data_IF_855528659750
#
_entry.id   IF_855528659750
#
_cell.length_a   1.000
_cell.length_b   1.000
_cell.length_c   1.000
_cell.angle_alpha   90.00
_cell.angle_beta   90.00
_cell.angle_gamma   90.00
#
_symmetry.space_group_name_H-M   'P 1'
#
loop_
_entity.id
_entity.type
_entity.pdbx_description
1 polymer ?
#
# COMPACT_ATOMS: atom_id res chain seq x y z
N UNK A 1 -29.49 -15.78 -12.77
CA UNK A 1 -27.97 -15.49 -13.52
C UNK A 1 -26.97 -15.20 -12.54
N UNK A 2 -26.02 -16.26 -12.06
CA UNK A 2 -25.16 -16.35 -11.06
C UNK A 2 -23.66 -16.12 -11.63
N UNK A 3 -23.21 -14.84 -11.29
CA UNK A 3 -22.13 -14.57 -11.75
C UNK A 3 -21.12 -15.35 -10.79
N UNK A 4 -20.24 -15.82 -11.73
CA UNK A 4 -18.65 -16.89 -10.51
C UNK A 4 -17.74 -15.69 -10.06
N UNK A 5 -17.59 -16.49 -9.04
CA UNK A 5 -16.29 -16.74 -8.17
C UNK A 5 -14.88 -16.33 -8.30
N UNK A 6 -14.72 -15.78 -9.35
CA UNK A 6 -13.14 -16.40 -10.13
C UNK A 6 -12.27 -15.33 -10.42
N UNK A 7 -12.63 -14.26 -9.83
CA UNK A 7 -11.88 -12.48 -10.72
C UNK A 7 -11.42 -11.86 -9.47
N UNK A 8 -10.55 -12.75 -8.56
CA UNK A 8 -9.67 -12.37 -7.67
C UNK A 8 -8.03 -12.51 -7.65
N UNK A 9 -8.20 -13.70 -8.35
CA UNK A 9 -6.49 -14.22 -8.27
C UNK A 9 -5.27 -14.08 -9.05
N UNK A 10 -6.05 -12.81 -9.96
CA UNK A 10 -5.22 -12.00 -10.96
C UNK A 10 -4.74 -10.88 -10.69
N UNK A 11 -4.71 -10.13 -9.91
CA UNK A 11 -4.96 -8.99 -10.09
C UNK A 11 -3.18 -8.63 -8.78
N UNK A 12 -3.39 -9.85 -8.19
CA UNK A 12 -2.98 -10.24 -6.86
C UNK A 12 -0.97 -10.20 -7.53
N UNK A 13 -0.72 -9.92 -8.74
CA UNK A 13 0.35 -9.92 -9.29
C UNK A 13 1.16 -8.74 -9.91
N UNK A 14 0.38 -8.06 -10.31
CA UNK A 14 1.43 -6.83 -10.16
C UNK A 14 1.52 -5.72 -9.34
N UNK A 15 1.17 -5.78 -8.03
CA UNK A 15 1.54 -4.89 -7.02
C UNK A 15 2.78 -5.13 -6.09
N UNK A 16 2.92 -6.80 -5.71
CA UNK A 16 4.17 -7.46 -5.49
C UNK A 16 5.45 -7.23 -6.53
N UNK A 17 6.29 -6.46 -5.97
CA UNK A 17 7.60 -6.93 -5.99
C UNK A 17 8.01 -6.61 -4.37
N UNK A 18 9.20 -7.39 -3.92
CA UNK A 18 9.46 -8.51 -3.16
C UNK A 18 8.98 -9.35 -1.92
N UNK A 19 9.26 -10.41 -2.12
CA UNK A 19 9.35 -11.62 -1.97
C UNK A 19 9.18 -12.75 -2.02
N UNK A 20 10.33 -13.80 -2.34
CA UNK A 20 9.95 -14.82 -2.28
C UNK A 20 9.76 -15.80 -1.39
N UNK A 21 9.37 -16.81 -0.37
CA UNK A 21 9.45 -17.91 -1.43
C UNK A 21 8.20 -19.08 -0.70
N UNK A 22 7.39 -20.09 -0.83
CA UNK A 22 6.73 -21.64 -0.08
C UNK A 22 5.85 -22.21 -0.96
N UNK A 23 6.39 -23.07 -1.35
CA UNK A 23 5.38 -24.31 -1.99
C UNK A 23 4.44 -24.93 -0.98
N UNK A 24 3.41 -25.03 -1.32
CA UNK A 24 2.19 -25.72 -0.93
C UNK A 24 2.44 -27.33 -1.62
N UNK A 25 2.05 -28.05 -0.08
CA UNK A 25 1.39 -29.64 -0.53
C UNK A 25 0.63 -29.81 0.53
N UNK A 26 -0.49 -30.52 0.19
CA UNK A 26 -1.92 -30.39 1.10
C UNK A 26 -2.26 -31.89 1.63
N UNK A 27 -3.45 -32.00 2.77
CA UNK A 27 -3.90 -33.08 3.17
C UNK A 27 -5.00 -32.77 4.07
N UNK A 28 -6.25 -32.89 3.64
CA UNK A 28 -7.35 -33.20 4.45
C UNK A 28 -7.66 -33.33 6.35
N UNK A 29 -8.66 -33.18 6.10
CA UNK A 29 -10.03 -32.98 7.05
C UNK A 29 -10.66 -33.36 7.73
N UNK A 30 -12.32 -33.01 8.13
CA UNK A 30 -12.88 -33.21 8.82
C UNK A 30 -12.59 -32.95 10.50
N UNK A 31 -13.92 -32.38 11.23
CA UNK A 31 -15.49 -32.10 11.53
C UNK A 31 -15.59 -32.05 12.83
N UNK A 32 -16.64 -31.34 13.08
CA UNK A 32 -18.47 -31.22 13.91
C UNK A 32 -17.50 -31.17 15.34
N UNK A 33 -18.42 -30.67 16.67
CA UNK A 33 -19.40 -30.46 16.41
C UNK A 33 -19.74 -29.62 18.17
N UNK A 34 -20.38 -28.27 18.27
CA UNK A 34 -21.69 -28.10 18.99
C UNK A 34 -21.48 -28.65 20.54
N UNK A 35 -21.21 -27.95 21.82
CA UNK A 35 -22.68 -27.88 22.43
C UNK A 35 -22.51 -26.74 23.96
N UNK A 36 -23.68 -26.22 23.84
CA UNK A 36 -23.41 -25.52 24.90
C UNK A 36 -23.69 -26.18 26.61
N UNK A 37 -22.82 -25.35 27.69
CA UNK A 37 -23.94 -24.92 28.84
C UNK A 37 -23.83 -23.94 29.37
N UNK A 38 -24.82 -23.43 30.38
CA UNK A 38 -25.38 -22.19 31.01
C UNK A 38 -25.31 -22.69 32.49
N UNK A 39 -24.98 -21.43 32.95
CA UNK A 39 -25.78 -21.74 34.86
C UNK A 39 -24.45 -21.05 35.49
N UNK A 40 -24.76 -19.60 36.01
CA UNK A 40 -25.55 -18.99 36.93
C UNK A 40 -24.61 -19.09 38.46
N UNK A 41 -25.09 -17.79 38.78
CA UNK A 41 -25.62 -17.59 40.39
C UNK A 41 -24.91 -17.70 41.89
N UNK A 42 -24.15 -16.64 42.30
CA UNK A 42 -24.30 -16.08 43.58
C UNK A 42 -23.62 -15.00 44.07
N UNK A 43 -23.92 -13.82 44.59
CA UNK A 43 -23.84 -13.48 45.73
C UNK A 43 -23.34 -13.87 47.11
N UNK A 44 -22.54 -13.17 47.33
CA UNK A 44 -23.06 -11.86 48.22
C UNK A 44 -22.06 -11.22 48.67
N UNK A 45 -22.73 -9.79 49.12
CA UNK A 45 -22.47 -8.99 50.78
C UNK A 45 -21.12 -8.80 51.14
N UNK A 46 -20.29 -7.69 51.57
CA UNK A 46 -19.89 -6.62 52.62
C UNK A 46 -19.01 -7.07 53.59
N UNK A 47 -17.71 -6.09 53.72
CA UNK A 47 -17.77 -5.61 54.74
C UNK A 47 -16.43 -4.02 55.19
N UNK A 48 -16.62 -3.16 55.49
CA UNK A 48 -16.02 -2.05 55.46
C UNK A 48 -14.39 -2.13 56.08
N UNK A 49 -13.90 -1.01 55.50
CA UNK A 49 -12.80 -0.57 56.91
C UNK A 49 -12.25 1.35 56.30
N UNK A 50 -12.70 2.08 57.37
CA UNK A 50 -11.76 3.56 57.23
C UNK A 50 -10.69 3.26 57.25
N UNK A 51 -9.60 4.02 56.78
CA UNK A 51 -8.03 4.07 57.19
C UNK A 51 -7.01 4.86 56.26
N UNK A 52 -6.82 5.93 56.85
CA UNK A 52 -5.55 6.40 55.75
C UNK A 52 -5.35 7.06 54.60
N UNK A 53 -5.77 8.42 54.48
CA UNK A 53 -5.37 9.45 53.50
C UNK A 53 -4.15 9.90 53.17
N UNK A 54 -3.02 9.81 54.22
CA UNK A 54 -1.25 10.31 53.54
C UNK A 54 -0.44 9.60 53.21
N UNK A 55 -0.60 8.59 53.51
CA UNK A 55 0.17 7.70 53.18
C UNK A 55 -0.02 6.87 51.32
N UNK A 56 -1.38 6.75 50.84
CA UNK A 56 -1.44 6.80 49.67
C UNK A 56 -1.11 7.44 48.60
N UNK A 57 -0.88 8.75 48.65
CA UNK A 57 0.00 9.63 47.43
C UNK A 57 1.43 9.69 46.81
N UNK A 58 2.12 8.61 48.57
CA UNK A 58 3.49 7.95 47.64
C UNK A 58 3.40 6.53 47.11
N UNK A 59 2.77 6.21 47.58
CA UNK A 59 2.51 4.72 47.36
C UNK A 59 1.27 4.82 45.58
N UNK A 60 0.79 5.64 45.22
CA UNK A 60 0.45 5.62 44.51
C UNK A 60 1.38 6.06 43.19
N UNK A 61 2.06 7.36 43.33
CA UNK A 61 3.33 7.72 42.79
C UNK A 61 4.09 6.61 41.93
N UNK A 62 4.81 5.39 43.57
CA UNK A 62 5.86 4.73 43.05
C UNK A 62 5.42 3.41 41.99
N UNK A 63 3.94 3.17 42.43
CA UNK A 63 2.76 2.48 41.62
C UNK A 63 2.95 2.70 40.42
N UNK A 64 2.81 3.74 39.93
CA UNK A 64 2.47 4.33 38.26
C UNK A 64 4.28 4.47 37.62
N UNK A 65 4.97 4.92 38.78
CA UNK A 65 6.46 4.51 38.11
C UNK A 65 7.12 3.34 37.53
N UNK A 66 6.26 2.12 38.37
CA UNK A 66 6.73 1.09 38.09
C UNK A 66 6.40 0.44 37.18
N UNK A 67 4.51 1.14 37.30
CA UNK A 67 3.89 0.45 36.00
C UNK A 67 4.71 0.82 34.85
N UNK A 68 5.22 2.20 34.62
CA UNK A 68 5.17 2.70 33.77
C UNK A 68 6.72 2.47 33.23
N UNK A 69 7.79 1.74 34.15
CA UNK A 69 9.46 0.80 33.71
C UNK A 69 8.93 -0.43 33.42
N UNK A 70 7.42 -1.49 34.19
CA UNK A 70 7.41 -2.69 33.91
C UNK A 70 6.67 -2.47 32.23
N UNK A 71 6.33 -1.43 31.91
CA UNK A 71 5.32 -1.75 30.37
C UNK A 71 6.61 -0.76 29.49
N UNK A 72 7.50 0.14 30.16
CA UNK A 72 8.85 0.47 28.96
C UNK A 72 10.19 -0.78 28.88
N UNK A 73 10.13 -1.91 29.99
CA UNK A 73 10.83 -3.27 29.96
C UNK A 73 9.97 -3.77 28.71
N UNK A 74 8.98 -4.08 29.01
CA UNK A 74 8.18 -4.91 27.75
C UNK A 74 8.02 -4.76 26.81
N UNK A 75 7.95 -3.32 26.51
CA UNK A 75 7.88 -2.77 24.97
C UNK A 75 9.47 -2.95 24.63
N UNK A 76 10.78 -2.69 25.23
CA UNK A 76 11.48 -2.49 25.15
C UNK A 76 12.10 -4.09 24.93
N UNK A 77 11.82 -4.91 25.47
CA UNK A 77 11.63 -6.69 24.96
C UNK A 77 11.07 -7.26 23.85
N UNK A 78 9.99 -6.61 23.38
CA UNK A 78 8.91 -7.09 22.67
C UNK A 78 9.75 -6.29 21.28
N UNK A 79 10.35 -5.14 20.97
CA UNK A 79 10.77 -4.08 20.50
C UNK A 79 12.37 -5.42 19.89
N UNK A 80 12.58 -6.02 20.94
CA UNK A 80 14.33 -6.29 20.53
C UNK A 80 14.33 -8.11 20.06
N UNK A 81 12.78 -8.62 19.91
CA UNK A 81 12.86 -9.41 19.21
C UNK A 81 11.93 -9.52 17.64
N UNK A 82 11.59 -8.18 17.35
CA UNK A 82 10.85 -7.65 16.24
C UNK A 82 12.19 -8.08 15.18
N UNK A 83 11.88 -8.95 14.29
CA UNK A 83 13.61 -8.92 12.54
C UNK A 83 12.48 -7.34 11.74
N UNK A 84 13.49 -6.44 12.35
CA UNK A 84 13.62 -5.35 11.39
C UNK A 84 14.32 -5.14 10.65
N UNK A 85 15.08 -6.40 9.71
CA UNK A 85 15.97 -6.86 8.46
C UNK A 85 14.61 -6.05 7.15
N UNK A 86 13.41 -6.67 7.34
CA UNK A 86 12.58 -6.46 6.44
C UNK A 86 12.20 -4.71 6.29
N UNK A 87 12.59 -4.20 6.99
CA UNK A 87 12.23 -2.86 6.72
C UNK A 87 13.57 -1.79 6.98
N UNK A 88 14.98 -2.25 6.91
CA UNK A 88 15.91 -1.88 7.55
C UNK A 88 16.20 -0.62 6.28
N UNK A 89 16.08 -1.35 5.40
CA UNK A 89 16.55 -0.72 3.59
C UNK A 89 15.79 0.54 3.49
N UNK A 90 14.26 0.70 3.96
CA UNK A 90 13.36 2.16 4.08
C UNK A 90 14.23 3.56 4.48
N UNK A 91 14.62 2.48 5.94
CA UNK A 91 15.43 3.34 7.42
C UNK A 91 16.47 4.76 6.74
N UNK A 92 17.07 4.70 5.33
CA UNK A 92 18.84 5.13 4.95
C UNK A 92 18.34 5.78 3.91
N UNK A 93 18.85 7.06 3.66
CA UNK A 93 19.35 7.26 2.36
C UNK A 93 18.89 7.11 1.27
N UNK A 94 19.65 5.70 0.66
CA UNK A 94 19.60 5.29 -0.43
C UNK A 94 18.68 3.84 -0.29
N UNK A 95 17.51 3.99 0.32
CA UNK A 95 16.38 3.36 0.47
C UNK A 95 16.06 3.20 -1.05
N UNK A 96 14.19 3.12 -0.70
CA UNK A 96 13.11 3.31 -1.80
C UNK A 96 13.72 4.62 -2.26
N UNK A 97 13.79 4.84 -3.30
CA UNK A 97 13.94 5.99 -4.01
C UNK A 97 12.82 6.98 -4.24
N UNK A 98 11.38 5.99 -4.49
CA UNK A 98 10.18 7.24 -4.50
C UNK A 98 9.74 7.17 -3.45
N UNK A 99 9.87 6.42 -2.12
CA UNK A 99 9.13 6.98 -0.84
C UNK A 99 10.29 8.02 -0.16
N UNK A 100 12.12 7.59 -0.11
CA UNK A 100 12.88 8.48 -0.07
C UNK A 100 12.72 9.93 -0.18
N UNK A 101 12.29 10.22 -1.51
CA UNK A 101 11.64 11.62 -1.87
C UNK A 101 9.92 12.13 -1.23
N UNK A 102 9.38 11.19 -0.81
CA UNK A 102 8.29 11.43 -0.63
C UNK A 102 8.63 11.92 1.10
N UNK A 103 10.03 11.32 1.63
CA UNK A 103 10.21 11.68 3.18
C UNK A 103 11.32 13.14 3.32
N UNK A 104 11.85 13.31 1.72
CA UNK A 104 12.39 14.70 1.39
C UNK A 104 11.50 15.44 1.34
N UNK A 105 10.30 15.36 0.69
CA UNK A 105 9.22 16.45 0.90
C UNK A 105 8.50 16.87 1.47
N UNK A 106 8.15 15.83 2.45
CA UNK A 106 7.50 15.64 4.12
C UNK A 106 8.52 16.88 4.82
N UNK A 107 9.99 16.60 5.14
CA UNK A 107 10.47 17.47 5.87
C UNK A 107 10.83 18.97 5.03
N UNK A 108 10.97 19.07 4.12
CA UNK A 108 10.75 20.89 3.12
C UNK A 108 9.19 21.20 3.62
N UNK A 109 8.34 20.65 4.18
CA UNK A 109 6.95 21.15 4.14
C UNK A 109 6.59 21.89 5.42
N UNK A 110 6.80 23.44 4.92
CA UNK A 110 6.95 24.28 5.96
C UNK A 110 5.68 24.18 7.36
N UNK A 111 4.81 23.61 7.07
CA UNK A 111 3.73 23.40 7.63
C UNK A 111 3.75 22.26 8.48
N UNK A 112 4.79 21.01 8.03
CA UNK A 112 4.41 19.70 9.30
C UNK A 112 6.10 19.45 9.27
N UNK A 113 6.63 19.96 8.91
CA UNK A 113 7.94 20.13 9.10
C UNK A 113 8.70 18.83 9.69
N UNK A 114 8.53 17.86 8.68
CA UNK A 114 8.84 16.05 8.31
C UNK A 114 7.87 15.22 9.05
N UNK A 115 6.58 16.53 9.77
CA UNK A 115 5.52 14.78 10.42
C UNK A 115 4.87 14.98 9.54
N UNK A 116 3.97 13.18 8.98
CA UNK A 116 3.00 12.93 8.75
C UNK A 116 1.61 12.94 8.91
N UNK A 117 1.87 13.24 10.35
CA UNK A 117 0.80 13.35 11.34
C UNK A 117 -0.21 11.81 11.12
N UNK A 118 -1.34 12.10 11.28
CA UNK A 118 -2.64 10.95 10.75
C UNK A 118 -2.67 10.88 9.45
N UNK A 119 -1.84 9.73 8.94
CA UNK A 119 -1.86 9.18 7.65
C UNK A 119 -2.59 8.07 7.12
N UNK A 120 -2.85 8.17 5.94
CA UNK A 120 -4.26 7.47 5.03
C UNK A 120 -2.97 6.94 4.12
N UNK A 121 -2.88 5.77 4.07
CA UNK A 121 -2.90 4.73 2.60
C UNK A 121 -3.47 4.06 1.62
N UNK A 122 -4.11 4.94 0.91
CA UNK A 122 -5.41 4.78 -0.12
C UNK A 122 -5.48 3.37 -0.34
N UNK A 123 -4.07 2.78 -0.62
CA UNK A 123 -3.82 1.45 -1.21
C UNK A 123 -3.19 0.67 -1.06
N UNK A 124 -3.40 0.00 0.23
CA UNK A 124 -2.11 -0.13 0.76
C UNK A 124 -2.02 -1.77 0.90
N UNK A 125 -0.51 -1.74 0.39
CA UNK A 125 0.27 -3.26 -0.42
C UNK A 125 0.97 -3.53 1.14
N UNK A 126 2.43 -4.72 0.67
CA UNK A 126 3.05 -5.01 1.15
C UNK A 126 4.25 -3.81 1.55
N UNK A 127 4.37 -3.38 0.37
CA UNK A 127 5.90 -2.12 0.09
C UNK A 127 5.49 -1.03 0.94
N UNK A 128 4.07 -0.25 0.82
CA UNK A 128 3.93 0.90 1.80
C UNK A 128 3.53 0.73 3.35
N UNK A 129 3.37 -0.35 3.48
CA UNK A 129 3.40 -0.51 4.92
C UNK A 129 4.40 -1.24 5.63
N UNK A 130 5.32 -1.60 5.04
CA UNK A 130 6.69 -1.69 5.47
C UNK A 130 7.56 -0.86 5.40
N UNK A 131 7.47 0.64 4.65
CA UNK A 131 7.76 2.20 4.99
C UNK A 131 7.13 2.85 5.97
N UNK A 132 6.05 2.74 6.10
CA UNK A 132 5.36 3.05 7.51
C UNK A 132 5.95 2.60 8.91
N UNK A 133 5.73 1.37 8.49
CA UNK A 133 6.78 0.52 9.66
C UNK A 133 8.27 1.17 9.89
N UNK A 134 8.84 1.57 8.90
CA UNK A 134 10.29 2.23 9.27
C UNK A 134 10.25 3.92 9.46
N UNK A 135 9.05 4.07 8.99
CA UNK A 135 9.10 5.39 10.05
C UNK A 135 8.64 5.83 11.43
N UNK A 136 7.32 4.55 11.26
CA UNK A 136 7.58 4.19 13.07
C UNK A 136 8.47 3.61 14.47
N UNK A 137 9.07 3.36 13.10
CA UNK A 137 10.56 2.26 14.26
C UNK A 137 11.58 3.25 13.98
N UNK A 138 11.83 4.65 13.44
CA UNK A 138 12.80 5.28 12.81
C UNK A 138 13.80 5.57 13.95
N UNK A 139 13.66 5.95 15.01
CA UNK A 139 14.72 6.00 16.34
C UNK A 139 15.24 4.88 16.72
N UNK A 140 14.95 3.76 16.17
CA UNK A 140 15.17 2.50 17.14
C UNK A 140 16.25 2.08 16.01
N UNK A 141 15.58 1.84 14.50
CA UNK A 141 16.43 1.46 13.05
C UNK A 141 17.52 2.67 13.03
N UNK A 142 17.87 3.94 13.65
CA UNK A 142 19.01 4.75 13.48
C UNK A 142 20.17 4.44 14.84
N UNK A 143 19.45 4.45 16.07
CA UNK A 143 19.97 4.22 17.04
C UNK A 143 21.52 2.92 17.12
N UNK A 144 20.59 1.96 15.91
CA UNK A 144 21.96 0.47 16.12
C UNK A 144 22.59 0.85 14.89
N UNK A 145 22.86 1.81 14.36
CA UNK A 145 23.72 2.45 12.96
C UNK A 145 25.15 3.11 13.38
N UNK A 146 24.98 3.24 14.92
CA UNK A 146 25.65 4.76 15.60
C UNK A 146 27.42 4.20 15.03
N UNK A 147 27.63 2.64 14.55
CA UNK A 147 28.93 2.52 13.85
C UNK A 147 29.70 3.15 12.80
N UNK A 148 28.78 3.55 12.01
CA UNK A 148 29.37 3.32 10.59
C UNK A 148 28.93 5.07 10.20
N UNK A 149 29.49 6.29 10.97
CA UNK A 149 29.45 7.64 10.28
C UNK A 149 28.11 8.29 9.48
N UNK A 150 27.32 8.91 10.60
CA UNK A 150 26.79 10.08 10.19
C UNK A 150 25.96 10.43 9.24
N UNK A 151 24.91 8.97 8.55
CA UNK A 151 23.91 9.65 7.56
C UNK A 151 22.84 10.19 8.46
N UNK A 152 22.60 11.37 8.33
CA UNK A 152 21.46 11.82 8.63
C UNK A 152 20.44 11.51 8.02
N UNK A 153 19.35 10.51 8.22
CA UNK A 153 18.31 10.47 7.83
C UNK A 153 17.27 11.75 8.01
N UNK A 154 16.48 12.08 7.15
CA UNK A 154 15.52 12.83 7.48
C UNK A 154 14.18 12.84 9.06
N UNK A 155 14.81 14.09 9.35
CA UNK A 155 13.55 14.14 10.93
C UNK A 155 12.67 13.99 11.25
N UNK A 156 11.22 12.60 10.16
CA UNK A 156 10.44 12.55 9.79
C UNK A 156 9.63 11.48 11.47
N UNK A 157 8.19 12.12 11.27
CA UNK A 157 7.49 11.20 12.10
C UNK A 157 6.43 10.93 11.57
N UNK A 158 5.30 9.99 12.34
CA UNK A 158 4.07 9.47 11.89
C UNK A 158 2.55 8.68 12.91
N UNK A 159 1.82 10.08 13.67
CA UNK A 159 1.30 9.95 14.64
C UNK A 159 0.70 8.57 14.80
N UNK A 160 -0.27 7.86 13.75
CA UNK A 160 -0.78 6.85 13.24
C UNK A 160 -1.14 6.85 12.18
N UNK A 161 -1.95 5.52 11.71
CA UNK A 161 -2.31 5.14 10.12
C UNK A 161 -3.31 4.57 10.04
N UNK A 162 -3.93 4.44 8.87
CA UNK A 162 -5.14 3.97 8.63
C UNK A 162 -4.66 3.50 7.24
N UNK A 163 -5.20 2.28 6.49
CA UNK A 163 -4.53 1.44 5.32
C UNK A 163 -5.63 0.85 4.79
N UNK A 164 -5.78 0.92 4.10
CA UNK A 164 -7.26 0.74 2.65
C UNK A 164 -6.85 -0.71 2.18
N UNK A 165 -7.40 -1.81 2.08
CA UNK A 165 -6.89 -2.72 1.40
C UNK A 165 -8.23 -3.28 0.63
N UNK A 166 -8.23 -3.66 -0.50
CA UNK A 166 -9.39 -4.44 -1.51
C UNK A 166 -10.17 -5.09 -1.21
N UNK A 167 -9.64 -6.31 -0.36
CA UNK A 167 -10.88 -7.56 0.08
C UNK A 167 -10.16 -8.12 1.15
N UNK A 168 -10.89 -9.06 1.78
CA UNK A 168 -10.49 -9.93 3.31
C UNK A 168 -9.30 -10.15 2.89
N UNK A 169 -8.58 -11.21 2.15
CA UNK A 169 -7.58 -11.86 1.97
C UNK A 169 -6.48 -10.58 1.85
N UNK A 170 -6.48 -9.37 0.75
CA UNK A 170 -5.88 -8.84 1.26
C UNK A 170 -5.44 -7.86 2.92
N UNK A 171 -6.80 -7.66 3.34
CA UNK A 171 -7.09 -7.10 4.96
C UNK A 171 -6.10 -8.04 5.72
N UNK A 172 -6.40 -9.63 5.59
CA UNK A 172 -5.63 -10.46 6.54
C UNK A 172 -4.27 -10.52 6.69
N UNK A 173 -3.55 -10.72 5.41
CA UNK A 173 -2.32 -10.14 4.91
C UNK A 173 -1.60 -9.48 5.24
N UNK A 174 -2.18 -8.35 5.29
CA UNK A 174 -1.42 -6.67 5.53
C UNK A 174 -1.57 -7.10 6.66
N UNK A 175 -2.92 -7.05 7.72
CA UNK A 175 -2.65 -7.11 8.81
C UNK A 175 -2.07 -8.26 9.77
N UNK A 176 -1.49 -9.20 9.35
CA UNK A 176 -0.95 -9.98 9.99
C UNK A 176 0.51 -9.77 9.87
N UNK A 177 0.77 -9.01 8.77
CA UNK A 177 2.30 -8.11 8.25
C UNK A 177 2.37 -6.89 8.97
N UNK A 178 1.70 -6.44 9.22
CA UNK A 178 1.93 -5.21 10.70
C UNK A 178 1.73 -5.34 12.03
N UNK A 179 1.40 -6.99 12.40
CA UNK A 179 1.69 -7.34 13.70
C UNK A 179 2.73 -7.37 13.78
N UNK A 180 3.87 -8.78 12.34
CA UNK A 180 5.08 -8.90 12.34
C UNK A 180 5.44 -7.76 12.62
N UNK A 181 5.80 -6.81 12.06
CA UNK A 181 6.42 -5.05 12.01
C UNK A 181 6.21 -4.47 13.45
N UNK A 182 5.31 -4.96 14.00
CA UNK A 182 5.36 -4.35 15.60
C UNK A 182 4.52 -3.33 15.29
N UNK A 183 3.40 -2.85 14.50
CA UNK A 183 2.98 -1.64 13.83
C UNK A 183 1.21 -1.60 14.29
N UNK A 184 0.63 -2.93 14.61
CA UNK A 184 -0.58 -2.96 14.42
C UNK A 184 -1.50 -2.12 15.82
N UNK A 185 -1.00 -1.64 16.84
CA UNK A 185 -1.60 -0.44 18.00
C UNK A 185 -1.09 0.84 17.51
N UNK A 186 -0.49 1.10 16.08
CA UNK A 186 -0.30 2.16 15.09
C UNK A 186 -1.50 2.31 14.58
N UNK A 187 -2.40 1.78 14.32
CA UNK A 187 -3.09 2.02 13.13
C UNK A 187 -4.26 0.71 13.04
N UNK A 188 -5.37 1.33 11.88
CA UNK A 188 -6.16 0.18 11.42
C UNK A 188 -5.98 -0.19 9.94
N UNK A 189 -6.06 -1.46 9.70
CA UNK A 189 -6.46 -2.21 8.33
C UNK A 189 -7.79 -2.67 8.15
N UNK A 190 -8.22 -1.67 7.28
CA UNK A 190 -10.02 -2.24 6.64
C UNK A 190 -9.91 -2.28 5.42
N UNK A 191 -11.08 -2.68 5.15
CA UNK A 191 -11.23 -2.97 3.54
C UNK A 191 -12.22 -1.45 2.93
N UNK A 192 -11.78 -1.40 2.20
CA UNK A 192 -13.09 -0.74 1.36
C UNK A 192 -12.74 -0.55 0.03
N UNK A 193 -13.35 0.30 -0.61
CA UNK A 193 -14.15 0.32 -2.15
C UNK A 193 -14.04 2.18 -3.01
N UNK A 194 -13.48 2.58 -2.61
CA UNK A 194 -13.37 3.80 -3.05
C UNK A 194 -14.57 4.35 -4.09
N UNK A 195 -14.85 3.93 -4.87
CA UNK A 195 -16.60 4.16 -5.80
C UNK A 195 -17.19 4.31 -4.51
N UNK A 196 -17.76 3.95 -3.20
CA UNK A 196 -18.77 3.87 -2.57
C UNK A 196 -18.87 5.59 -2.41
N UNK A 197 -20.06 5.93 -2.35
CA UNK A 197 -20.42 7.03 -2.05
C UNK A 197 -20.26 8.26 -3.48
N UNK A 198 -20.00 8.29 -4.57
CA UNK A 198 -19.61 8.91 -5.70
C UNK A 198 -20.95 8.64 -6.90
N UNK A 199 -21.32 9.91 -7.01
CA UNK A 199 -22.20 9.72 -8.39
C UNK A 199 -21.40 9.82 -9.34
N UNK A 200 -22.63 9.73 -10.35
CA UNK A 200 -21.86 9.40 -11.92
C UNK A 200 -21.10 10.91 -12.33
N UNK A 201 -21.40 11.93 -11.55
CA UNK A 201 -20.76 13.33 -12.20
C UNK A 201 -19.80 13.50 -11.52
N UNK A 202 -19.24 12.69 -10.60
CA UNK A 202 -18.15 12.73 -9.56
C UNK A 202 -18.31 14.00 -8.38
N UNK A 203 -19.79 14.13 -7.99
CA UNK A 203 -20.24 14.58 -6.76
C UNK A 203 -20.19 13.01 -5.76
N UNK A 204 -19.35 13.59 -4.55
CA UNK A 204 -19.28 12.80 -3.33
C UNK A 204 -20.38 13.10 -2.52
N UNK A 205 -21.56 12.61 -2.48
CA UNK A 205 -22.64 12.31 -0.87
C UNK A 205 -22.06 11.61 -0.24
N UNK A 206 -21.78 12.02 0.98
CA UNK A 206 -21.28 11.52 2.27
C UNK A 206 -23.05 11.35 2.56
N UNK A 207 -23.62 9.92 3.17
CA UNK A 207 -24.85 9.88 3.56
C UNK A 207 -25.24 10.97 4.73
N UNK A 208 -26.52 11.56 4.38
CA UNK A 208 -27.54 11.89 6.03
C UNK A 208 -27.67 10.59 6.60
N UNK A 209 -27.20 11.00 7.65
CA UNK A 209 -26.90 9.83 8.86
C UNK A 209 -28.59 9.20 9.38
N UNK A 210 -29.48 8.98 8.32
CA UNK A 210 -30.69 8.37 8.93
C UNK A 210 -30.34 7.52 7.39
N UNK A 211 -29.57 6.51 6.59
CA UNK A 211 -30.32 5.20 5.92
C UNK A 211 -30.13 4.14 6.95
N UNK A 212 -31.79 3.35 6.85
CA UNK A 212 -32.29 2.11 8.21
C UNK A 212 -31.22 1.72 8.72
N UNK A 213 -29.64 1.44 7.70
CA UNK A 213 -29.02 0.37 8.19
C UNK A 213 -27.75 1.26 9.33
N UNK A 214 -27.71 2.85 9.06
CA UNK A 214 -26.46 3.52 9.59
C UNK A 214 -25.11 3.04 9.40
N UNK A 215 -25.07 2.36 8.03
CA UNK A 215 -24.02 2.27 7.59
C UNK A 215 -23.46 3.49 7.47
N UNK A 216 -22.15 3.67 7.42
CA UNK A 216 -21.41 5.26 7.83
C UNK A 216 -20.44 4.82 6.34
N UNK A 217 -20.15 5.40 5.37
CA UNK A 217 -19.63 5.33 4.08
C UNK A 217 -18.13 5.38 4.27
N UNK A 218 -17.44 4.80 3.36
CA UNK A 218 -15.87 4.45 3.57
C UNK A 218 -15.42 5.80 4.55
N UNK A 219 -14.46 6.03 5.33
CA UNK A 219 -14.02 7.09 6.22
C UNK A 219 -14.48 8.07 6.31
N UNK A 220 -16.29 8.01 6.21
CA UNK A 220 -16.96 9.26 6.59
C UNK A 220 -16.55 10.17 7.88
N UNK A 221 -16.42 11.23 8.24
CA UNK A 221 -16.44 11.87 8.57
C UNK A 221 -14.54 11.77 9.19
N UNK A 222 -13.98 11.35 8.71
CA UNK A 222 -12.43 11.39 9.13
C UNK A 222 -11.36 11.99 7.96
N UNK A 223 -10.42 12.75 8.69
CA UNK A 223 -9.42 13.40 7.88
C UNK A 223 -8.54 13.17 8.24
N UNK A 224 -7.01 12.92 7.76
CA UNK A 224 -5.95 12.83 7.86
C UNK A 224 -5.19 13.89 7.11
N UNK A 225 -4.06 14.23 7.94
CA UNK A 225 -2.61 15.35 7.74
C UNK A 225 -2.11 14.79 6.18
N UNK A 226 -1.89 13.80 5.99
CA UNK A 226 -1.09 13.45 4.94
C UNK A 226 -1.97 12.05 4.38
N UNK A 227 -2.05 11.89 3.12
CA UNK A 227 -2.72 10.31 2.13
C UNK A 227 -1.70 10.60 0.97
N UNK A 228 -1.58 8.88 1.18
CA UNK A 228 -0.42 8.01 0.02
C UNK A 228 -1.70 7.45 -0.90
N UNK A 229 -1.17 7.60 -2.43
CA UNK A 229 -2.22 6.93 -3.29
C UNK A 229 -0.79 6.20 -3.85
N UNK A 230 -0.52 5.14 -3.68
CA UNK A 230 0.68 4.46 -3.93
C UNK A 230 0.01 3.50 -4.97
N UNK A 231 0.14 3.70 -6.47
CA UNK A 231 -0.29 2.65 -7.62
C UNK A 231 -1.42 2.42 -7.31
N UNK A 232 -2.48 3.53 -6.87
CA UNK A 232 -4.00 3.42 -6.20
C UNK A 232 -4.51 3.74 -7.78
N UNK A 233 -4.40 5.31 -8.52
CA UNK A 233 -4.86 5.48 -9.74
C UNK A 233 -5.25 3.89 -10.77
N UNK A 234 -3.94 3.00 -10.78
CA UNK A 234 -4.02 2.31 -11.81
C UNK A 234 -4.39 0.78 -11.44
N UNK A 235 -4.50 0.74 -10.03
CA UNK A 235 -5.38 -0.35 -9.49
C UNK A 235 -6.66 -0.42 -9.06
N UNK A 236 -7.42 0.50 -9.04
CA UNK A 236 -9.06 0.68 -9.42
C UNK A 236 -9.48 0.55 -10.48
N UNK A 237 -8.51 0.37 -11.92
CA UNK A 237 -9.12 -0.20 -13.11
C UNK A 237 -9.69 -1.78 -12.74
N UNK A 238 -8.57 -2.46 -11.96
CA UNK A 238 -9.31 -4.02 -11.40
C UNK A 238 -10.43 -4.07 -10.68
N UNK A 239 -10.82 -2.93 -9.82
CA UNK A 239 -11.66 -3.44 -9.17
C UNK A 239 -12.83 -2.64 -8.85
N UNK A 240 -12.95 -1.43 -9.48
CA UNK A 240 -13.92 -0.37 -9.95
C UNK A 240 -13.46 0.09 -11.27
N UNK A 241 -13.60 -0.41 -12.22
CA UNK A 241 -13.64 0.41 -13.46
C UNK A 241 -14.73 1.74 -13.78
N UNK A 242 -13.49 2.64 -14.50
CA UNK A 242 -13.98 3.76 -14.68
C UNK A 242 -14.11 4.60 -13.89
N UNK A 243 -13.51 4.58 -13.03
CA UNK A 243 -13.92 5.29 -11.84
C UNK A 243 -12.68 6.21 -11.42
N UNK A 244 -11.15 5.91 -12.19
CA UNK A 244 -10.23 6.62 -12.25
C UNK A 244 -10.05 8.07 -12.22
N UNK A 245 -10.78 8.54 -12.98
CA UNK A 245 -10.93 10.04 -12.70
C UNK A 245 -11.55 10.71 -11.59
N UNK A 246 -12.40 9.97 -10.92
CA UNK A 246 -13.28 10.54 -9.77
C UNK A 246 -12.39 10.15 -8.44
N UNK A 247 -11.30 9.58 -8.75
CA UNK A 247 -10.32 9.19 -7.02
C UNK A 247 -10.45 10.01 -6.47
N UNK A 248 -9.70 11.13 -6.60
CA UNK A 248 -9.39 12.62 -6.41
C UNK A 248 -10.61 13.21 -5.77
N UNK A 249 -11.63 13.30 -6.57
CA UNK A 249 -12.81 13.84 -5.78
C UNK A 249 -13.05 13.18 -4.62
N UNK A 250 -13.06 11.43 -4.48
CA UNK A 250 -13.21 11.24 -3.03
C UNK A 250 -12.16 11.07 -2.21
N UNK A 251 -11.13 11.05 -2.46
CA UNK A 251 -9.96 11.62 -1.82
C UNK A 251 -9.61 12.82 -0.93
N UNK A 252 -9.89 14.25 -1.44
CA UNK A 252 -9.87 15.40 -1.06
C UNK A 252 -10.86 15.72 0.01
N UNK A 253 -12.14 15.35 0.26
CA UNK A 253 -12.93 14.91 1.70
C UNK A 253 -11.59 15.13 2.99
N UNK A 254 -11.55 13.63 2.81
CA UNK A 254 -10.48 13.43 3.54
C UNK A 254 -9.13 13.81 3.94
N UNK A 255 -8.56 14.82 3.34
CA UNK A 255 -7.47 15.53 3.08
C UNK A 255 -7.81 16.49 4.36
N UNK A 256 -6.83 16.83 5.40
CA UNK A 256 -7.14 18.15 6.43
C UNK A 256 -6.79 19.45 5.42
N UNK A 257 -7.23 20.47 5.60
CA UNK A 257 -7.23 21.89 5.02
C UNK A 257 -5.62 21.70 5.51
N UNK A 258 -5.12 22.13 4.46
CA UNK A 258 -3.04 22.59 4.64
C UNK A 258 -2.59 20.75 4.38
N UNK A 259 -3.41 19.96 4.41
CA UNK A 259 -2.31 18.71 4.43
C UNK A 259 -2.10 17.88 2.54
N UNK A 260 -1.51 17.14 3.02
CA UNK A 260 -0.62 16.56 1.67
C UNK A 260 -1.31 15.37 1.27
N UNK A 261 -1.20 15.61 -0.16
CA UNK A 261 -1.46 14.25 -0.44
C UNK A 261 0.16 13.80 -2.05
N UNK A 262 0.32 12.26 -1.65
CA UNK A 262 1.25 11.54 -2.38
C UNK A 262 1.02 10.70 -3.56
N UNK A 263 1.14 10.61 -4.37
CA UNK A 263 0.55 9.58 -5.79
C UNK A 263 1.78 9.61 -6.40
N UNK A 264 2.24 8.09 -6.00
CA UNK A 264 2.77 7.21 -7.07
C UNK A 264 2.31 6.71 -8.15
N UNK A 265 2.87 6.94 -9.12
CA UNK A 265 1.86 6.00 -10.35
C UNK A 265 3.56 5.70 -11.24
N UNK A 266 2.78 5.01 -12.97
CA UNK A 266 3.83 4.85 -13.78
C UNK A 266 3.40 5.58 -14.59
N UNK A 267 4.40 5.70 -15.93
CA UNK A 267 3.95 6.24 -16.74
C UNK A 267 3.96 5.28 -17.86
N UNK A 268 3.11 5.40 -18.94
CA UNK A 268 2.24 4.20 -19.72
C UNK A 268 3.36 3.83 -20.96
N UNK A 269 3.97 3.03 -20.83
CA UNK A 269 5.26 1.81 -21.81
C UNK A 269 4.25 2.21 -23.21
N UNK A 270 5.29 3.25 -23.71
CA UNK A 270 4.79 3.63 -25.75
C UNK A 270 4.48 2.51 -26.22
N UNK A 271 3.49 2.48 -27.40
CA UNK A 271 3.52 1.54 -28.15
C UNK A 271 5.07 0.73 -29.03
N UNK A 272 5.51 1.94 -29.16
CA UNK A 272 7.07 1.60 -30.05
C UNK A 272 7.84 2.65 -29.49
N UNK A 273 8.97 2.08 -29.46
CA UNK A 273 10.39 3.01 -29.73
C UNK A 273 11.35 2.43 -30.68
N UNK A 274 12.15 3.50 -31.01
CA UNK A 274 13.35 3.32 -31.71
C UNK A 274 14.57 2.86 -31.20
N UNK A 275 15.07 2.46 -30.21
CA UNK A 275 15.79 2.02 -29.38
C UNK A 275 15.80 0.25 -28.91
N UNK A 276 17.04 -0.52 -28.80
CA UNK A 276 17.00 -1.94 -28.03
C UNK A 276 15.67 -1.75 -26.76
N UNK A 277 15.33 -0.71 -26.19
CA UNK A 277 14.21 -0.86 -25.30
C UNK A 277 12.76 -1.20 -25.26
N UNK A 278 12.31 -1.23 -26.89
CA UNK A 278 11.25 -1.76 -27.84
C UNK A 278 11.06 -2.83 -27.56
N UNK A 279 11.77 -4.00 -27.00
CA UNK A 279 11.75 -5.26 -27.04
C UNK A 279 10.74 -4.87 -25.89
N UNK A 280 10.53 -4.05 -24.55
CA UNK A 280 10.09 -4.05 -23.46
C UNK A 280 8.16 -3.06 -23.98
N UNK A 281 8.42 -2.79 -25.30
CA UNK A 281 7.24 -2.65 -25.79
C UNK A 281 6.25 -3.70 -26.43
N UNK A 282 7.63 -4.44 -27.12
CA UNK A 282 6.82 -5.61 -28.21
C UNK A 282 6.24 -6.70 -26.59
N UNK A 283 7.10 -6.52 -25.71
CA UNK A 283 6.43 -7.81 -24.40
C UNK A 283 5.38 -7.30 -23.87
N UNK A 284 5.02 -5.99 -23.73
CA UNK A 284 3.74 -5.47 -23.23
C UNK A 284 2.59 -5.74 -24.17
N UNK A 285 2.60 -5.41 -25.84
CA UNK A 285 1.40 -5.72 -25.97
C UNK A 285 1.15 -7.06 -26.91
N UNK A 286 2.54 -8.33 -26.52
CA UNK A 286 2.11 -9.57 -26.38
C UNK A 286 1.61 -10.04 -24.97
N UNK A 287 1.88 -9.69 -24.09
CA UNK A 287 1.13 -9.67 -22.74
C UNK A 287 -0.27 -9.44 -22.89
N UNK A 288 -0.79 -8.21 -23.34
CA UNK A 288 -2.16 -7.48 -22.99
C UNK A 288 -2.94 -8.43 -23.80
N UNK A 289 -2.47 -9.01 -25.57
CA UNK A 289 -3.05 -9.66 -26.30
C UNK A 289 -3.35 -11.13 -25.77
N UNK A 290 -2.56 -11.81 -24.67
CA UNK A 290 -2.65 -12.72 -24.05
C UNK A 290 -3.86 -12.71 -22.96
N UNK A 291 -3.73 -11.30 -22.37
CA UNK A 291 -4.67 -11.37 -21.72
C UNK A 291 -6.21 -10.90 -21.88
N UNK A 292 -6.68 -10.15 -22.83
CA UNK A 292 -7.31 -9.84 -23.92
C UNK A 292 -7.88 -11.97 -24.42
N UNK A 293 -7.15 -12.13 -25.30
CA UNK A 293 -7.35 -13.38 -25.69
C UNK A 293 -8.17 -14.45 -24.56
N UNK A 294 -7.79 -14.53 -23.63
CA UNK A 294 -8.15 -15.09 -22.28
C UNK A 294 -9.83 -14.71 -21.31
N UNK A 295 -9.88 -13.45 -22.26
CA UNK A 295 -11.21 -12.98 -21.72
C UNK A 295 -11.14 -12.29 -20.47
N UNK A 296 -9.71 -11.41 -19.94
CA UNK A 296 -9.32 -10.73 -18.79
C UNK A 296 -8.67 -9.07 -19.47
N UNK A 297 -9.04 -8.36 -18.36
CA UNK A 297 -8.82 -7.38 -18.51
C UNK A 297 -7.63 -6.80 -18.50
N UNK A 298 -6.68 -6.08 -19.18
CA UNK A 298 -5.40 -5.47 -18.83
C UNK A 298 -5.24 -4.80 -17.99
N UNK A 299 -3.97 -4.19 -17.74
CA UNK A 299 -4.38 -3.51 -16.35
C UNK A 299 -3.56 -2.25 -16.76
N UNK A 300 -3.87 -0.69 -16.38
CA UNK A 300 -3.89 0.32 -17.26
C UNK A 300 -2.78 1.12 -16.37
N UNK A 301 -2.28 1.94 -16.37
CA UNK A 301 -1.94 2.83 -15.95
C UNK A 301 -1.75 4.35 -16.67
N UNK A 302 -1.92 5.59 -15.91
CA UNK A 302 -1.92 6.85 -16.20
C UNK A 302 -0.43 7.99 -16.41
N UNK A 303 -0.66 8.87 -17.46
CA UNK A 303 0.37 9.48 -17.28
C UNK A 303 0.88 10.70 -16.69
N UNK A 304 1.44 11.22 -16.30
CA UNK A 304 1.91 12.19 -15.28
C UNK A 304 0.94 13.36 -15.49
N UNK A 305 0.92 13.85 -16.60
CA UNK A 305 0.39 15.23 -16.94
C UNK A 305 -1.15 14.89 -16.59
N UNK A 306 -1.79 13.31 -16.88
CA UNK A 306 -3.08 13.54 -16.92
C UNK A 306 -3.35 13.65 -14.95
N UNK A 307 -2.62 12.86 -14.11
CA UNK A 307 -2.55 13.14 -12.78
C UNK A 307 -2.60 14.04 -12.44
N UNK A 308 -1.68 15.36 -12.57
CA UNK A 308 -1.74 16.62 -12.24
C UNK A 308 -3.17 17.13 -12.98
N UNK A 309 -3.74 16.89 -13.75
CA UNK A 309 -4.82 17.67 -14.10
C UNK A 309 -5.98 17.35 -13.53
N UNK A 310 -5.76 15.92 -12.91
CA UNK A 310 -6.66 15.41 -11.88
C UNK A 310 -6.65 16.12 -10.67
N UNK A 311 -5.42 16.10 -9.96
CA UNK A 311 -5.39 16.60 -9.02
C UNK A 311 -5.89 18.39 -9.03
N UNK A 312 -5.48 18.91 -9.98
CA UNK A 312 -5.80 20.54 -9.82
C UNK A 312 -7.76 20.68 -9.92
N UNK A 313 -8.13 19.33 -10.79
CA UNK A 313 -9.53 19.79 -11.05
C UNK A 313 -10.22 19.47 -9.76
N UNK A 314 -9.63 18.56 -9.22
CA UNK A 314 -10.35 17.94 -7.62
C UNK A 314 -10.23 19.65 -6.49
N UNK A 315 -9.36 20.27 -6.70
CA UNK A 315 -9.17 21.27 -6.09
C UNK A 315 -7.96 21.59 -5.29
N UNK A 316 -6.84 20.71 -5.72
CA UNK A 316 -6.01 20.49 -4.71
C UNK A 316 -4.54 21.40 -5.52
N UNK A 317 -3.40 21.83 -4.89
CA UNK A 317 -2.20 22.71 -5.65
C UNK A 317 -1.64 21.53 -6.29
N UNK A 318 -1.14 21.03 -7.07
CA UNK A 318 0.24 20.23 -7.55
C UNK A 318 1.35 21.30 -6.97
N UNK A 319 2.36 21.25 -6.36
CA UNK A 319 3.40 21.24 -5.80
C UNK A 319 4.83 21.29 -6.39
N UNK A 320 4.48 20.06 -6.52
CA UNK A 320 6.41 19.32 -6.97
C UNK A 320 5.66 17.92 -7.49
N UNK A 321 6.56 17.35 -8.25
CA UNK A 321 6.67 16.11 -9.76
C UNK A 321 7.62 16.03 -9.91
N UNK A 322 8.50 14.41 -9.68
CA UNK A 322 9.41 13.76 -9.72
C UNK A 322 9.62 12.82 -10.57
N UNK A 323 9.91 12.46 -11.26
CA UNK A 323 10.38 10.76 -12.13
C UNK A 323 11.45 10.14 -12.09
N UNK A 324 11.34 8.76 -12.12
CA UNK A 324 12.54 8.05 -11.84
C UNK A 324 12.66 6.84 -12.79
N UNK A 325 13.39 6.86 -13.47
CA UNK A 325 14.01 5.88 -14.83
C UNK A 325 13.46 4.54 -14.40
N UNK A 326 12.57 3.64 -15.29
CA UNK A 326 12.67 2.35 -14.60
C UNK A 326 13.78 1.50 -15.57
N UNK A 327 14.47 0.47 -14.83
CA UNK A 327 15.32 -0.19 -15.34
C UNK A 327 15.04 -1.33 -15.28
N UNK A 328 14.90 -2.19 -16.69
CA UNK A 328 14.62 -3.83 -16.86
C UNK A 328 15.81 -4.44 -17.17
N UNK A 329 15.82 -5.40 -16.24
CA UNK A 329 16.53 -6.37 -16.52
C UNK A 329 16.02 -7.75 -17.24
N UNK A 330 16.86 -8.69 -17.45
CA UNK A 330 15.83 -9.93 -18.19
C UNK A 330 14.93 -10.80 -17.36
N UNK A 331 15.54 -10.97 -16.25
CA UNK A 331 14.29 -11.13 -14.70
C UNK A 331 13.21 -10.92 -14.83
N UNK A 332 12.80 -9.21 -14.80
CA UNK A 332 11.80 -8.67 -15.43
C UNK A 332 11.26 -8.83 -16.26
N UNK A 333 11.93 -8.76 -17.65
CA UNK A 333 11.22 -8.94 -18.45
C UNK A 333 10.11 -10.61 -18.70
N UNK A 334 11.31 -11.13 -18.12
CA UNK A 334 10.54 -12.48 -17.99
C UNK A 334 9.35 -13.22 -17.16
N UNK A 335 9.38 -12.01 -16.28
CA UNK A 335 8.24 -11.88 -15.41
C UNK A 335 7.11 -11.81 -15.85
N UNK A 336 7.10 -10.88 -16.88
CA UNK A 336 6.27 -9.90 -18.27
C UNK A 336 5.45 -11.25 -19.08
N UNK A 337 6.56 -11.45 -19.89
CA UNK A 337 6.21 -12.81 -20.56
C UNK A 337 5.21 -13.91 -19.82
N UNK A 338 5.83 -14.45 -18.36
CA UNK A 338 5.58 -15.26 -17.75
C UNK A 338 3.84 -14.95 -17.56
N UNK A 339 3.35 -13.98 -17.51
CA UNK A 339 1.98 -13.06 -17.24
C UNK A 339 1.11 -13.54 -18.56
N UNK A 340 2.03 -13.17 -19.76
CA UNK A 340 1.30 -13.88 -20.91
C UNK A 340 0.93 -15.52 -21.02
N UNK A 341 2.35 -16.30 -20.81
CA UNK A 341 2.12 -17.93 -20.61
C UNK A 341 0.99 -17.98 -19.57
N UNK A 342 0.80 -17.82 -18.55
CA UNK A 342 -0.09 -17.95 -17.52
C UNK A 342 -1.47 -18.02 -18.38
N UNK A 343 -1.83 -17.38 -19.03
CA UNK A 343 -3.07 -17.06 -20.24
C UNK A 343 -3.23 -18.14 -21.21
N UNK A 344 -2.16 -19.02 -21.59
CA UNK A 344 -2.65 -19.69 -22.80
C UNK A 344 -3.62 -20.63 -22.84
N UNK A 345 -3.37 -21.10 -21.40
CA UNK A 345 -4.84 -22.18 -20.98
C UNK A 345 -5.98 -21.86 -21.10
N UNK A 346 -6.22 -20.33 -21.32
CA UNK A 346 -7.66 -20.10 -21.09
C UNK A 346 -8.05 -19.76 -22.68
N UNK A 347 -6.99 -19.79 -23.98
CA UNK A 347 -7.17 -19.46 -25.15
C UNK A 347 -8.48 -20.17 -25.50
N UNK A 348 -9.29 -19.95 -26.71
CA UNK A 348 -10.00 -20.08 -27.03
C UNK A 348 -9.99 -21.92 -28.19
N UNK A 349 -8.61 -21.70 -28.28
CA UNK A 349 -8.38 -23.08 -28.98
C UNK A 349 -7.09 -23.30 -29.21
N UNK A 350 -6.55 -24.53 -28.96
CA UNK A 350 -4.84 -25.10 -27.94
C UNK A 350 -4.02 -24.73 -29.72
N UNK A 351 -4.51 -24.60 -30.88
CA UNK A 351 -3.74 -24.21 -31.64
C UNK A 351 -2.86 -22.75 -31.87
N UNK A 352 -4.11 -21.86 -31.26
CA UNK A 352 -3.64 -20.73 -31.02
C UNK A 352 -3.03 -20.02 -29.54
N UNK A 353 -2.77 -21.04 -28.91
CA UNK A 353 -2.02 -20.89 -27.49
C UNK A 353 -1.00 -21.70 -27.92
N UNK A 354 -0.35 -22.19 -28.69
CA UNK A 354 0.60 -22.96 -29.51
C UNK A 354 0.99 -21.88 -30.20
N UNK A 355 0.88 -21.32 -31.22
CA UNK A 355 1.51 -20.31 -31.64
C UNK A 355 2.01 -19.32 -30.79
N UNK A 356 0.60 -18.57 -29.81
CA UNK A 356 0.99 -17.73 -29.14
C UNK A 356 2.42 -18.05 -27.85
N UNK A 357 2.52 -19.26 -27.47
CA UNK A 357 3.35 -19.63 -26.69
C UNK A 357 4.59 -19.66 -27.75
N UNK A 358 5.14 -19.77 -29.14
CA UNK A 358 6.21 -19.58 -29.98
C UNK A 358 6.55 -17.91 -29.67
N UNK A 359 5.79 -17.53 -30.22
CA UNK A 359 6.03 -15.57 -30.01
C UNK A 359 6.94 -15.58 -28.40
N UNK A 360 5.99 -15.57 -27.50
CA UNK A 360 6.33 -15.43 -26.16
C UNK A 360 7.75 -16.67 -25.47
N UNK A 361 8.13 -17.41 -25.91
CA UNK A 361 9.20 -18.26 -26.17
C UNK A 361 10.32 -17.26 -26.96
N UNK A 362 10.20 -16.66 -28.39
CA UNK A 362 11.70 -15.94 -28.74
C UNK A 362 11.40 -14.21 -28.72
N UNK A 363 10.21 -13.53 -27.60
CA UNK A 363 10.76 -12.37 -26.58
C UNK A 363 11.21 -13.30 -25.73
N UNK A 364 11.60 -14.08 -25.15
CA UNK A 364 12.55 -14.29 -24.12
C UNK A 364 13.89 -14.31 -24.57
N UNK A 365 13.88 -14.94 -25.60
CA UNK A 365 15.47 -14.90 -26.48
C UNK A 365 15.73 -13.45 -26.90
N UNK A 366 15.05 -13.01 -27.44
CA UNK A 366 15.29 -11.50 -27.71
C UNK A 366 15.39 -10.30 -26.35
N UNK A 367 14.90 -10.62 -25.42
CA UNK A 367 15.51 -9.99 -24.10
C UNK A 367 16.54 -10.10 -23.53
N UNK A 368 16.43 -11.70 -23.51
CA UNK A 368 18.39 -11.93 -23.14
C UNK A 368 19.02 -11.30 -24.06
N UNK A 369 19.19 -11.18 -25.48
CA UNK A 369 19.93 -11.07 -26.29
C UNK A 369 20.44 -9.23 -26.04
N UNK A 370 19.04 -8.50 -25.90
CA UNK A 370 19.35 -7.34 -25.80
C UNK A 370 19.89 -7.25 -24.74
N UNK A 371 19.27 -7.18 -23.41
CA UNK A 371 20.01 -7.19 -21.93
C UNK A 371 21.45 -7.49 -22.11
N UNK A 372 21.92 -8.55 -22.58
CA UNK A 372 23.60 -9.37 -22.53
C UNK A 372 24.33 -8.01 -23.61
N UNK A 373 23.73 -7.08 -24.55
CA UNK A 373 24.19 -6.10 -25.01
C UNK A 373 24.28 -4.96 -24.50
N UNK A 374 23.93 -4.55 -22.99
CA UNK A 374 24.41 -3.65 -22.02
C UNK A 374 25.08 -3.48 -21.21
N UNK A 375 25.80 -2.30 -21.13
CA UNK A 375 26.87 -2.62 -20.37
C UNK A 375 26.78 -3.16 -18.70
N UNK A 376 25.68 -2.71 -18.48
CA UNK A 376 24.97 -3.33 -16.87
C UNK A 376 23.68 -4.27 -16.81
N UNK A 377 23.47 -5.03 -18.32
CA UNK A 377 22.61 -5.68 -18.45
C UNK A 377 20.98 -5.28 -18.60
N UNK A 378 21.19 -4.13 -18.18
CA UNK A 378 19.84 -2.91 -18.48
C UNK A 378 19.23 -1.96 -19.13
N UNK A 379 18.38 -2.42 -19.84
CA UNK A 379 17.37 -1.08 -20.52
C UNK A 379 16.93 -0.04 -19.82
N UNK A 380 16.40 0.91 -20.23
CA UNK A 380 15.77 1.80 -19.63
C UNK A 380 14.30 2.50 -20.40
N UNK A 381 13.41 2.29 -19.75
CA UNK A 381 12.33 2.78 -20.85
C UNK A 381 11.28 3.06 -19.61
N UNK A 382 10.59 4.37 -19.88
CA UNK A 382 9.43 5.04 -19.22
C UNK A 382 10.30 5.43 -17.99
N UNK A 383 8.87 5.60 -17.00
CA UNK A 383 9.73 6.25 -15.29
C UNK A 383 8.53 6.10 -14.58
N UNK A 384 8.98 6.05 -13.47
CA UNK A 384 7.51 5.74 -12.12
C UNK A 384 7.67 7.71 -12.18
N UNK A 385 6.22 8.31 -11.37
CA UNK A 385 6.47 9.20 -10.73
C UNK A 385 6.01 9.50 -9.46
N UNK A 386 6.43 10.66 -8.94
CA UNK A 386 6.18 10.88 -7.13
C UNK A 386 5.28 12.14 -8.10
N UNK A 387 4.21 12.48 -7.66
CA UNK A 387 3.42 13.80 -7.04
C UNK A 387 3.06 14.46 -6.02
N UNK A 388 3.26 15.74 -5.44
CA UNK A 388 3.22 16.35 -4.47
C UNK A 388 1.70 17.21 -4.90
N UNK A 389 0.82 16.78 -3.79
CA UNK A 389 -0.06 18.05 -3.60
C UNK A 389 -0.51 18.20 -2.82
N UNK A 390 -1.24 19.55 -2.54
CA UNK A 390 -1.49 20.49 -0.95
C UNK A 390 -3.04 20.54 -1.08
N UNK A 391 -3.68 20.21 0.02
CA UNK A 391 -5.60 21.14 -0.16
C UNK A 391 -5.36 22.28 0.45
N UNK A 392 -5.49 23.53 -0.30
CA UNK A 392 -5.48 24.26 0.06
C UNK A 392 -5.97 25.10 1.76
N UNK A 393 -5.40 25.79 2.49
CA UNK A 393 -5.89 26.50 3.66
C UNK A 393 -7.37 27.29 3.40
N UNK A 394 -8.42 26.85 3.88
CA UNK A 394 -9.50 27.20 3.62
C UNK A 394 -9.40 29.23 4.55
N UNK A 395 -9.17 29.84 3.50
CA UNK A 395 -9.00 31.43 3.97
C UNK A 395 -10.41 31.78 4.78
N UNK A 396 -9.86 31.82 5.80
CA UNK A 396 -10.63 32.80 7.03
C UNK A 396 -11.66 34.04 6.38
#
# INVERSE_FOLDING_TARGET
>A
MTISRSYQSIVLLFVSRLSAAALFTPSLALSTSVTHHCNSIRSSSQLRLFGSSRFRKKDKQLNHQMESAADADAATQKMAQLDLSLIKKFAHKNGDALFGYIEECQVDDPNNKGSFGRFLDAGTGSHSLRWMASILHREHLLANTSNNGALSSPNISMDSFTAITADENMRRRVFNEAKELGIADKGDVIIGNWKEGVGKDGTVEFGASDTSDGSKLLLEGQQFDTILADYLVGAIDGFSPYFQDLIFNRLVPHLAPGGRLYVIGLQPIPDSVNSPANIMCKIRRVRDACILLANHRCYREYPLDWIERHLRKSGLNVVQSRTYPIRYDHATMVRQINVGRSKLKLFPTKGMAAEMGKVLDDLEKESLEVTRKQADGRITLGYDYVVVAERPVDSD
#
